data_IF_340486463116
#
_entry.id   IF_340486463116
#
_cell.length_a   1.000
_cell.length_b   1.000
_cell.length_c   1.000
_cell.angle_alpha   90.00
_cell.angle_beta   90.00
_cell.angle_gamma   90.00
#
_symmetry.space_group_name_H-M   'P 1'
#
loop_
_entity.id
_entity.type
_entity.pdbx_description
1 polymer ?
#
# COMPACT_ATOMS: atom_id res chain seq x y z
N UNK A 1 -11.23 -21.05 -14.52
CA UNK A 1 -10.57 -20.81 -12.94
C UNK A 1 -11.00 -19.23 -13.05
N UNK A 2 -11.14 -18.57 -14.30
CA UNK A 2 -11.71 -17.32 -14.11
C UNK A 2 -12.91 -16.66 -13.44
N UNK A 3 -13.99 -17.97 -13.70
CA UNK A 3 -15.06 -17.74 -12.79
C UNK A 3 -15.10 -17.38 -11.70
N UNK A 4 -14.73 -18.12 -10.86
CA UNK A 4 -14.61 -18.76 -9.51
C UNK A 4 -14.20 -17.33 -9.02
N UNK A 5 -12.59 -16.67 -9.82
CA UNK A 5 -12.07 -15.51 -8.68
C UNK A 5 -13.34 -14.47 -9.17
N UNK A 6 -13.49 -13.93 -10.59
CA UNK A 6 -15.34 -13.41 -10.20
C UNK A 6 -16.14 -13.36 -8.85
N UNK A 7 -16.28 -14.36 -9.25
CA UNK A 7 -17.23 -14.95 -7.85
C UNK A 7 -17.12 -14.69 -6.61
N UNK A 8 -15.57 -14.57 -6.30
CA UNK A 8 -15.07 -14.41 -5.11
C UNK A 8 -15.14 -12.87 -4.71
N UNK A 9 -14.64 -11.85 -6.05
CA UNK A 9 -14.27 -10.51 -6.15
C UNK A 9 -16.09 -9.90 -5.83
N UNK A 10 -17.19 -10.51 -6.19
CA UNK A 10 -18.36 -10.23 -6.17
C UNK A 10 -19.00 -10.41 -4.92
N UNK A 11 -18.60 -11.96 -4.32
CA UNK A 11 -19.03 -12.06 -2.87
C UNK A 11 -18.24 -10.99 -1.92
N UNK A 12 -17.03 -10.58 -1.87
CA UNK A 12 -16.52 -9.69 -1.08
C UNK A 12 -17.36 -7.63 -1.53
N UNK A 13 -17.64 -8.14 -2.39
CA UNK A 13 -18.34 -6.52 -3.10
C UNK A 13 -19.96 -6.34 -1.96
N UNK A 14 -20.46 -7.46 -2.55
CA UNK A 14 -21.62 -7.52 -2.14
C UNK A 14 -21.80 -7.67 -0.26
N UNK A 15 -21.05 -8.90 0.33
CA UNK A 15 -21.30 -8.72 1.93
C UNK A 15 -20.57 -8.38 2.22
N UNK A 16 -19.46 -7.67 1.85
CA UNK A 16 -18.27 -7.01 2.72
C UNK A 16 -18.06 -5.45 2.14
N UNK A 17 -18.58 -5.03 1.00
CA UNK A 17 -18.32 -3.73 0.38
C UNK A 17 -16.76 -3.29 0.20
N UNK A 18 -16.18 -4.42 -0.33
CA UNK A 18 -15.02 -4.36 -0.81
C UNK A 18 -14.53 -5.24 -2.14
N UNK A 19 -13.31 -3.92 -2.41
CA UNK A 19 -12.95 -4.51 -3.82
C UNK A 19 -10.91 -5.05 -3.76
N UNK A 20 -10.95 -6.16 -3.76
CA UNK A 20 -9.83 -6.38 -3.98
C UNK A 20 -8.81 -6.24 -4.49
N UNK A 21 -9.11 -5.30 -5.65
CA UNK A 21 -8.19 -4.77 -6.57
C UNK A 21 -7.70 -3.29 -5.89
N UNK A 22 -8.00 -2.80 -4.36
CA UNK A 22 -7.43 -1.73 -4.02
C UNK A 22 -6.41 -1.72 -3.04
N UNK A 23 -6.29 -3.10 -2.36
CA UNK A 23 -5.03 -3.35 -2.16
C UNK A 23 -3.56 -3.69 -3.22
N UNK A 24 -4.10 -4.16 -4.64
CA UNK A 24 -3.44 -4.50 -5.36
C UNK A 24 -2.61 -2.63 -5.95
N UNK A 25 -3.61 -1.84 -5.90
CA UNK A 25 -3.27 -0.47 -6.46
C UNK A 25 -2.85 0.32 -5.10
N UNK A 26 -3.15 -0.31 -4.09
CA UNK A 26 -1.95 0.30 -3.08
C UNK A 26 -0.45 -0.19 -3.08
N UNK A 27 -0.15 -1.16 -3.63
CA UNK A 27 0.71 -2.10 -3.34
C UNK A 27 1.62 -1.28 -4.64
N UNK A 28 1.16 -0.96 -5.87
CA UNK A 28 1.46 -0.57 -7.17
C UNK A 28 2.31 0.85 -6.64
N UNK A 29 1.08 1.85 -6.07
CA UNK A 29 1.91 3.07 -5.54
C UNK A 29 2.95 3.34 -4.71
N UNK A 30 3.07 2.36 -3.39
CA UNK A 30 3.91 1.99 -2.66
C UNK A 30 5.30 1.66 -3.50
N UNK A 31 5.45 0.86 -4.67
CA UNK A 31 6.03 0.25 -5.18
C UNK A 31 6.99 1.04 -5.48
N UNK A 32 6.23 2.12 -6.33
CA UNK A 32 6.46 3.55 -7.22
C UNK A 32 6.86 4.47 -6.75
N UNK A 33 6.75 4.48 -5.32
CA UNK A 33 7.06 5.41 -4.54
C UNK A 33 8.13 5.28 -3.91
N UNK A 34 8.81 4.12 -3.22
CA UNK A 34 9.84 3.41 -3.04
C UNK A 34 11.03 3.47 -4.07
N UNK A 35 10.67 3.32 -5.39
CA UNK A 35 11.60 3.23 -6.57
C UNK A 35 12.30 4.59 -6.69
N UNK A 36 10.62 5.68 -6.72
CA UNK A 36 11.32 7.41 -6.27
C UNK A 36 12.45 7.98 -5.50
N UNK A 37 11.98 7.70 -3.50
CA UNK A 37 12.95 7.60 -2.99
C UNK A 37 14.55 6.99 -2.83
N UNK A 38 14.28 5.54 -3.26
CA UNK A 38 15.58 5.29 -4.22
C UNK A 38 16.66 5.93 -4.95
N UNK A 39 15.67 6.18 -5.96
CA UNK A 39 16.34 7.11 -6.67
C UNK A 39 16.84 8.41 -6.05
N UNK A 40 15.93 9.25 -5.52
CA UNK A 40 16.52 10.55 -4.56
C UNK A 40 17.92 9.74 -3.75
N UNK A 41 17.63 9.23 -2.93
CA UNK A 41 18.69 8.42 -2.16
C UNK A 41 20.02 8.30 -3.16
N UNK A 42 20.00 8.17 -4.17
CA UNK A 42 20.97 7.54 -4.97
C UNK A 42 22.29 9.22 -5.05
N UNK A 43 21.91 10.25 -5.09
CA UNK A 43 22.53 11.42 -5.30
C UNK A 43 23.47 12.03 -4.19
N UNK A 44 24.73 11.34 -4.25
CA UNK A 44 25.67 11.91 -3.15
C UNK A 44 25.61 13.71 -3.10
N UNK A 45 24.93 14.47 -3.92
CA UNK A 45 25.41 15.98 -3.89
C UNK A 45 24.31 16.63 -2.99
N UNK A 46 23.68 15.99 -2.65
CA UNK A 46 22.64 17.12 -1.63
C UNK A 46 23.27 17.45 -0.55
N UNK A 47 22.95 18.58 0.29
CA UNK A 47 22.68 19.22 1.50
C UNK A 47 22.57 17.70 2.27
N UNK A 48 23.01 18.04 3.92
CA UNK A 48 23.22 17.27 4.99
C UNK A 48 21.84 17.14 5.17
N UNK A 49 20.85 17.98 5.01
CA UNK A 49 19.36 18.41 5.36
C UNK A 49 19.00 17.54 4.37
N UNK A 50 19.14 18.14 3.04
CA UNK A 50 18.03 16.88 1.77
C UNK A 50 18.44 15.49 2.22
N UNK A 51 19.90 14.95 2.35
CA UNK A 51 20.03 13.67 2.53
C UNK A 51 18.90 13.13 3.95
N UNK A 52 19.49 13.26 5.24
CA UNK A 52 18.12 13.23 5.85
C UNK A 52 16.66 13.08 6.06
N UNK A 53 16.55 14.36 5.36
CA UNK A 53 15.03 14.15 5.04
C UNK A 53 14.71 12.84 4.00
N UNK A 54 15.70 12.38 3.16
CA UNK A 54 15.53 11.24 1.82
C UNK A 54 15.69 10.07 2.57
N UNK A 55 16.97 10.10 3.61
CA UNK A 55 17.11 8.97 4.35
C UNK A 55 15.64 8.49 5.40
N UNK A 56 15.31 9.68 6.01
CA UNK A 56 13.96 9.30 6.71
C UNK A 56 12.46 8.74 5.85
N UNK A 57 12.52 9.28 4.86
CA UNK A 57 11.44 8.45 3.83
C UNK A 57 11.67 7.61 2.91
N UNK A 58 12.76 6.93 3.05
CA UNK A 58 13.27 5.60 2.77
C UNK A 58 12.72 4.45 3.82
N UNK A 59 12.92 5.31 4.93
CA UNK A 59 12.86 4.17 6.38
C UNK A 59 10.68 4.36 6.01
N UNK A 60 10.07 5.52 6.07
CA UNK A 60 9.29 5.35 5.92
C UNK A 60 8.43 4.40 5.08
N UNK A 61 8.80 4.73 3.88
CA UNK A 61 8.61 3.43 2.58
C UNK A 61 8.64 2.13 2.80
N UNK A 62 9.86 1.70 3.90
CA UNK A 62 10.10 0.31 3.92
C UNK A 62 9.23 0.49 5.41
N UNK A 63 8.81 0.63 5.91
CA UNK A 63 7.46 0.58 6.94
C UNK A 63 6.59 0.46 6.17
N UNK A 64 5.88 1.25 5.67
CA UNK A 64 4.73 1.07 4.80
C UNK A 64 4.75 -0.35 3.95
N UNK A 65 6.04 -0.78 3.86
CA UNK A 65 5.61 -2.21 2.93
C UNK A 65 5.30 -3.05 3.85
N UNK A 66 6.16 -3.14 4.33
CA UNK A 66 6.11 -4.40 5.94
C UNK A 66 4.70 -4.25 6.39
N UNK A 67 4.03 -2.80 6.16
CA UNK A 67 2.58 -2.98 7.08
C UNK A 67 1.73 -3.62 5.89
N UNK A 68 2.05 -3.37 4.07
CA UNK A 68 1.26 -3.96 2.95
C UNK A 68 1.17 -5.24 2.69
N UNK A 69 2.27 -5.50 3.29
CA UNK A 69 2.30 -6.85 3.51
C UNK A 69 1.73 -8.40 3.70
N UNK A 70 1.54 -7.46 5.49
CA UNK A 70 0.96 -8.28 6.50
C UNK A 70 -0.42 -7.88 6.40
N UNK A 71 -1.21 -7.10 5.41
CA UNK A 71 -2.34 -7.03 5.34
C UNK A 71 -2.58 -7.97 3.68
N UNK A 72 -1.79 -7.52 3.08
CA UNK A 72 -1.44 -8.77 1.83
C UNK A 72 -1.79 -10.22 1.86
N UNK A 73 -1.27 -10.72 3.08
CA UNK A 73 -1.18 -11.95 3.80
C UNK A 73 -2.74 -12.65 4.06
N UNK A 74 -3.12 -11.61 4.86
CA UNK A 74 -4.43 -10.86 5.72
C UNK A 74 -5.16 -11.31 4.06
N UNK A 75 -5.28 -10.27 3.66
CA UNK A 75 -6.10 -10.43 1.98
C UNK A 75 -6.12 -11.74 1.72
N UNK A 76 -5.00 -12.80 1.31
CA UNK A 76 -4.91 -14.03 0.61
C UNK A 76 -5.75 -14.91 1.55
N UNK A 77 -5.73 -14.98 2.97
CA UNK A 77 -6.08 -16.00 3.96
C UNK A 77 -7.52 -15.28 3.73
N UNK A 78 -8.45 -14.55 3.67
CA UNK A 78 -9.69 -14.00 3.73
C UNK A 78 -10.17 -14.89 2.03
N UNK A 79 -9.25 -14.38 0.75
CA UNK A 79 -9.54 -14.74 -0.34
C UNK A 79 -9.68 -16.43 -0.54
N UNK A 80 -8.87 -17.29 -0.16
CA UNK A 80 -8.67 -18.35 0.12
C UNK A 80 -10.02 -18.92 0.88
N UNK A 81 -10.60 -18.50 1.90
CA UNK A 81 -11.54 -19.12 2.99
C UNK A 81 -12.58 -18.95 2.35
N UNK A 82 -12.68 -17.78 1.16
CA UNK A 82 -14.06 -17.57 0.78
C UNK A 82 -14.19 -18.57 -0.58
N UNK A 83 -13.44 -18.56 -0.89
CA UNK A 83 -12.86 -19.41 -2.63
C UNK A 83 -13.84 -20.83 -2.16
N UNK A 84 -13.05 -21.46 -0.27
CA UNK A 84 -13.82 -22.81 0.02
C UNK A 84 -15.45 -22.68 0.57
N UNK A 85 -15.67 -21.62 0.97
CA UNK A 85 -16.88 -21.05 1.14
C UNK A 85 -17.97 -21.48 -0.04
N UNK A 86 -17.33 -20.49 -1.16
CA UNK A 86 -18.12 -20.91 -2.19
C UNK A 86 -18.59 -21.99 -3.04
N UNK A 87 -17.07 -22.91 -2.90
CA UNK A 87 -16.95 -24.03 -3.49
C UNK A 87 -18.14 -25.27 -2.40
N UNK A 88 -17.81 -25.03 -1.03
CA UNK A 88 -18.08 -25.71 -0.30
C UNK A 88 -19.94 -25.34 -0.03
N UNK A 89 -20.60 -24.41 -0.68
CA UNK A 89 -21.60 -23.77 -0.77
C UNK A 89 -21.71 -23.88 0.77
N UNK A 90 -21.34 -22.89 1.72
CA UNK A 90 -20.99 -22.22 2.91
C UNK A 90 -21.09 -21.33 3.42
N UNK A 91 -20.92 -20.93 4.21
CA UNK A 91 -20.50 -19.44 4.87
C UNK A 91 -18.81 -19.37 4.84
N UNK A 92 -18.51 -18.11 4.74
CA UNK A 92 -16.67 -18.09 4.96
C UNK A 92 -16.53 -18.56 6.76
N UNK A 93 -15.19 -18.60 6.93
CA UNK A 93 -14.83 -19.25 8.33
C UNK A 93 -14.68 -18.15 9.45
N UNK A 94 -14.16 -16.79 8.64
CA UNK A 94 -14.05 -15.60 8.81
C UNK A 94 -14.93 -14.70 9.45
N UNK A 95 -14.92 -14.28 10.76
CA UNK A 95 -16.17 -12.99 11.42
C UNK A 95 -16.05 -11.91 10.14
N UNK A 96 -17.23 -11.52 10.22
CA UNK A 96 -17.36 -10.10 9.95
C UNK A 96 -16.68 -8.63 10.15
N UNK A 97 -16.48 -8.90 11.87
CA UNK A 97 -15.52 -8.14 12.99
C UNK A 97 -14.17 -8.23 12.45
N UNK A 98 -14.13 -9.30 11.89
CA UNK A 98 -12.47 -9.38 11.37
C UNK A 98 -11.97 -8.94 10.21
N UNK A 99 -13.08 -9.15 9.64
CA UNK A 99 -12.89 -8.51 8.20
C UNK A 99 -12.99 -6.58 8.43
N UNK A 100 -13.67 -6.70 8.94
CA UNK A 100 -14.11 -4.81 9.36
C UNK A 100 -12.96 -4.36 9.69
N UNK A 101 -11.94 -5.09 10.88
CA UNK A 101 -10.52 -4.51 11.24
C UNK A 101 -9.81 -4.15 10.56
N UNK A 102 -9.66 -5.37 8.96
CA UNK A 102 -8.93 -5.33 7.91
C UNK A 102 -9.32 -4.15 7.04
N UNK A 103 -10.18 -3.83 6.37
CA UNK A 103 -10.55 -2.48 6.09
C UNK A 103 -10.13 -1.32 6.72
N UNK A 104 -10.79 -1.39 7.79
CA UNK A 104 -10.19 -0.33 8.71
C UNK A 104 -8.25 0.05 8.69
N UNK A 105 -7.59 -1.20 8.87
CA UNK A 105 -5.91 -0.72 8.71
C UNK A 105 -5.81 -0.93 7.02
N UNK A 106 -6.59 -1.16 5.60
CA UNK A 106 -6.16 -0.72 4.66
C UNK A 106 -6.62 0.59 4.64
N UNK A 107 -7.75 1.56 4.97
CA UNK A 107 -7.71 2.67 4.75
C UNK A 107 -6.54 4.02 5.86
N UNK A 108 -6.32 3.15 6.57
CA UNK A 108 -5.23 3.63 7.87
C UNK A 108 -3.55 3.58 6.53
N UNK A 109 -3.55 2.46 6.48
CA UNK A 109 -2.30 2.42 5.55
C UNK A 109 -2.72 3.16 4.14
N UNK A 110 -3.52 3.22 3.72
CA UNK A 110 -3.72 4.30 2.06
C UNK A 110 -3.52 5.56 3.02
N UNK A 111 -4.03 6.04 4.02
CA UNK A 111 -4.21 7.55 4.48
C UNK A 111 -2.42 7.50 4.49
N UNK A 112 -1.68 7.02 4.95
CA UNK A 112 0.08 6.67 5.52
C UNK A 112 0.59 6.90 4.02
N UNK A 113 0.17 6.17 2.92
CA UNK A 113 1.11 6.29 1.90
C UNK A 113 0.92 7.52 0.99
N UNK A 114 -0.54 8.11 1.04
CA UNK A 114 -0.75 9.64 0.84
C UNK A 114 -0.27 10.61 1.43
N UNK A 115 -0.09 10.39 2.22
CA UNK A 115 1.35 11.72 3.15
C UNK A 115 2.57 11.15 2.85
N UNK A 116 3.04 10.23 2.71
CA UNK A 116 4.54 9.84 2.19
C UNK A 116 4.63 10.25 0.94
N UNK A 117 3.47 10.17 0.08
CA UNK A 117 3.38 10.79 -1.47
C UNK A 117 3.63 12.18 -1.28
N UNK A 118 2.68 13.12 -0.85
CA UNK A 118 2.63 14.48 -0.21
C UNK A 118 4.28 14.84 0.27
N UNK A 119 4.61 14.10 1.01
CA UNK A 119 6.37 14.64 1.35
C UNK A 119 7.23 14.35 0.42
N UNK A 120 7.14 13.21 -0.72
CA UNK A 120 7.82 13.15 -1.85
C UNK A 120 7.70 13.94 -2.52
N UNK A 121 6.55 14.79 -2.79
CA UNK A 121 6.32 15.92 -3.57
C UNK A 121 6.93 17.03 -3.10
N UNK A 122 7.01 17.38 -1.58
CA UNK A 122 7.48 19.07 -0.95
C UNK A 122 9.10 18.36 -1.17
N UNK A 123 9.33 17.64 -0.94
CA UNK A 123 11.17 17.17 -0.86
C UNK A 123 11.23 17.11 -2.43
N UNK A 124 10.74 16.51 -3.79
CA UNK A 124 11.11 17.57 -4.84
C UNK A 124 11.15 18.68 -5.12
N UNK A 125 10.48 19.61 -4.41
CA UNK A 125 10.44 21.23 -4.76
C UNK A 125 11.60 21.67 -4.08
N UNK A 126 11.98 21.00 -2.76
CA UNK A 126 13.14 21.48 -2.18
C UNK A 126 14.65 21.04 -2.92
N UNK A 127 14.69 19.95 -3.30
CA UNK A 127 15.63 19.42 -4.62
C UNK A 127 15.51 20.73 -5.56
N UNK A 128 14.93 20.98 -6.12
CA UNK A 128 14.62 21.53 -7.15
C UNK A 128 15.45 22.91 -6.87
N UNK A 129 14.86 24.06 -5.39
CA UNK A 129 15.10 24.92 -5.05
C UNK A 129 16.76 24.96 -4.80
N UNK A 130 17.28 23.74 -4.23
CA UNK A 130 18.65 23.50 -4.00
C UNK A 130 19.48 23.67 -5.30
N UNK A 131 19.00 22.92 -6.43
CA UNK A 131 19.85 22.96 -7.82
C UNK A 131 19.75 24.69 -8.57
N UNK A 132 18.94 24.96 -8.13
CA UNK A 132 18.67 26.26 -8.67
C UNK A 132 19.43 27.48 -7.79
N UNK A 133 19.77 27.11 -6.83
CA UNK A 133 20.63 27.73 -6.11
C UNK A 133 22.14 27.41 -6.13
N UNK A 134 22.43 26.68 -6.37
CA UNK A 134 24.01 26.18 -6.97
C UNK A 134 24.13 26.03 -8.25
N UNK A 135 23.72 26.12 -9.45
CA UNK A 135 23.26 26.51 -10.78
C UNK A 135 23.66 28.35 -11.23
#
# INVERSE_FOLDING_TARGET
>A
MHKIDSDVERAFAVKFDYVPTRLKKLTEMLDLIQEFVQYLGSNQYYSDSLNKQVFLLNLDADALMLKLEALSLKEHRFQSEMKLALFKKKKPAFEKKEFDEYKKGLLALETDVMEMHRRALVLTEEIRGEYRSKC
#
